data_IF_351299650577
#
_entry.id   IF_351299650577
#
_cell.length_a   1.000
_cell.length_b   1.000
_cell.length_c   1.000
_cell.angle_alpha   90.00
_cell.angle_beta   90.00
_cell.angle_gamma   90.00
#
_symmetry.space_group_name_H-M   'P 1'
#
loop_
_entity.id
_entity.type
_entity.pdbx_description
1 polymer ?
#
# COMPACT_ATOMS: atom_id res chain seq x y z
N UNK A 1 -12.25 -26.02 16.07
CA UNK A 1 -11.71 -26.30 15.12
C UNK A 1 -10.38 -26.52 15.11
N UNK A 2 -9.82 -27.45 14.12
CA UNK A 2 -8.10 -27.81 14.17
C UNK A 2 -7.65 -26.85 13.21
N UNK A 3 -6.58 -26.11 14.23
CA UNK A 3 -5.45 -25.70 13.48
C UNK A 3 -4.87 -26.30 12.48
N UNK A 4 -5.64 -25.70 11.27
CA UNK A 4 -4.87 -26.08 9.87
C UNK A 4 -3.92 -24.92 8.75
N UNK A 5 -2.92 -24.95 8.85
CA UNK A 5 -2.24 -24.40 8.11
C UNK A 5 -1.15 -24.71 6.65
N UNK A 6 -1.67 -24.10 5.68
CA UNK A 6 -1.01 -24.68 3.96
C UNK A 6 0.44 -24.05 4.09
N UNK A 7 1.89 -24.26 4.44
CA UNK A 7 2.61 -23.68 3.84
C UNK A 7 2.97 -24.31 2.03
N UNK A 8 3.29 -23.05 1.52
CA UNK A 8 3.26 -23.28 0.27
C UNK A 8 4.61 -22.39 -0.32
N UNK A 9 5.25 -22.78 -1.26
CA UNK A 9 6.28 -22.31 -2.04
C UNK A 9 6.56 -22.36 -3.52
N UNK A 10 6.74 -21.80 -4.59
CA UNK A 10 6.63 -22.15 -6.24
C UNK A 10 8.31 -21.28 -6.66
N UNK A 11 8.44 -22.11 -7.82
CA UNK A 11 9.50 -21.82 -8.60
C UNK A 11 8.83 -21.45 -9.85
N UNK A 12 9.39 -20.47 -10.61
CA UNK A 12 8.56 -20.21 -11.81
C UNK A 12 10.03 -20.30 -12.79
N UNK A 13 9.24 -20.87 -14.37
CA UNK A 13 10.02 -21.30 -15.20
C UNK A 13 11.21 -19.96 -16.20
N UNK A 14 10.55 -18.66 -16.14
CA UNK A 14 11.14 -17.17 -16.49
C UNK A 14 10.77 -16.25 -16.10
N UNK A 15 11.29 -15.15 -16.17
CA UNK A 15 11.33 -13.65 -15.13
C UNK A 15 9.55 -13.20 -15.48
N UNK A 16 9.14 -13.80 -16.38
CA UNK A 16 7.49 -13.46 -16.55
C UNK A 16 6.42 -13.61 -15.33
N UNK A 17 6.75 -14.10 -14.57
CA UNK A 17 6.40 -15.13 -12.94
C UNK A 17 5.22 -15.25 -13.18
N UNK A 18 4.61 -15.84 -14.04
CA UNK A 18 2.95 -16.01 -14.70
C UNK A 18 2.92 -17.70 -14.99
N UNK A 19 3.90 -18.36 -14.43
CA UNK A 19 3.90 -20.07 -15.01
C UNK A 19 4.57 -20.28 -13.45
N UNK A 20 4.06 -21.82 -13.06
CA UNK A 20 4.94 -22.44 -12.28
C UNK A 20 5.66 -23.64 -12.86
N UNK A 21 6.80 -23.66 -12.40
CA UNK A 21 7.51 -25.18 -12.58
C UNK A 21 7.53 -25.68 -11.56
N UNK A 22 7.48 -25.65 -10.68
CA UNK A 22 7.27 -26.23 -9.66
C UNK A 22 6.67 -25.81 -8.36
N UNK A 23 6.09 -26.72 -7.48
CA UNK A 23 5.40 -26.42 -6.26
C UNK A 23 5.75 -27.62 -5.02
N UNK A 24 5.98 -27.14 -3.65
CA UNK A 24 5.96 -27.30 -3.04
C UNK A 24 4.43 -27.12 -1.91
N UNK A 25 4.30 -28.01 -1.20
CA UNK A 25 2.92 -27.71 -0.13
C UNK A 25 3.13 -28.68 1.29
N UNK A 26 3.19 -28.11 1.82
CA UNK A 26 3.57 -28.50 3.39
C UNK A 26 2.40 -27.83 4.39
N UNK A 27 1.73 -29.19 5.47
CA UNK A 27 0.52 -29.14 5.76
C UNK A 27 0.77 -29.36 7.04
N UNK A 28 0.75 -28.55 7.95
CA UNK A 28 0.78 -28.49 9.38
C UNK A 28 -0.63 -28.49 10.23
N UNK A 29 -0.78 -29.52 11.03
CA UNK A 29 -2.31 -29.80 11.49
C UNK A 29 -1.43 -30.10 13.07
N UNK A 30 -2.63 -29.29 13.74
CA UNK A 30 -2.06 -29.57 15.25
C UNK A 30 -0.89 -29.46 15.91
N UNK A 31 -0.22 -28.25 15.21
CA UNK A 31 1.60 -27.97 15.58
C UNK A 31 2.04 -28.47 15.27
N UNK A 32 1.93 -29.51 14.49
CA UNK A 32 3.28 -30.78 13.75
C UNK A 32 2.85 -30.95 12.12
N UNK A 33 3.82 -30.98 11.72
CA UNK A 33 3.62 -31.50 10.23
C UNK A 33 3.43 -32.24 10.02
N UNK A 34 2.10 -32.70 9.23
CA UNK A 34 1.69 -33.76 8.99
C UNK A 34 1.89 -34.16 7.33
N UNK A 35 2.03 -33.51 6.38
CA UNK A 35 2.30 -34.00 5.02
C UNK A 35 3.03 -32.74 4.40
N UNK A 36 4.33 -33.80 3.55
CA UNK A 36 4.91 -32.50 2.82
C UNK A 36 4.27 -33.28 0.80
N UNK A 37 4.22 -32.14 -0.09
CA UNK A 37 4.23 -32.50 -1.18
C UNK A 37 4.99 -31.84 -1.97
N UNK A 38 5.77 -32.16 -3.18
CA UNK A 38 6.40 -31.68 -4.08
C UNK A 38 6.08 -32.00 -5.17
N UNK A 39 5.58 -30.92 -6.10
CA UNK A 39 5.18 -31.35 -7.74
C UNK A 39 5.59 -30.57 -8.59
N UNK A 40 6.50 -31.25 -9.80
CA UNK A 40 6.79 -30.64 -11.06
C UNK A 40 6.04 -30.47 -11.61
N UNK A 41 5.53 -29.14 -12.98
CA UNK A 41 4.46 -28.53 -13.02
C UNK A 41 4.87 -28.49 -14.71
N UNK A 42 4.57 -28.89 -15.94
CA UNK A 42 4.90 -28.73 -17.20
C UNK A 42 4.17 -27.11 -17.52
N UNK A 43 4.98 -26.07 -17.52
CA UNK A 43 4.54 -24.84 -17.53
C UNK A 43 4.38 -24.30 -18.89
N UNK A 44 3.94 -25.24 -20.16
CA UNK A 44 4.09 -24.86 -21.26
C UNK A 44 4.50 -23.46 -21.72
N UNK A 45 5.57 -23.27 -21.39
CA UNK A 45 6.68 -22.14 -21.82
C UNK A 45 8.11 -21.95 -21.62
N UNK A 46 8.55 -21.78 -22.37
CA UNK A 46 10.34 -21.26 -22.28
C UNK A 46 10.56 -20.81 -20.69
N UNK A 47 11.51 -22.01 -21.01
CA UNK A 47 12.86 -21.28 -19.63
C UNK A 47 14.21 -20.68 -19.33
N UNK A 48 13.77 -19.53 -18.99
CA UNK A 48 15.00 -18.70 -18.56
C UNK A 48 16.43 -19.41 -18.42
N UNK A 49 17.66 -19.48 -18.33
CA UNK A 49 18.88 -19.69 -18.39
C UNK A 49 18.98 -19.14 -16.61
N UNK A 50 18.90 -18.07 -16.15
CA UNK A 50 18.75 -17.58 -14.29
C UNK A 50 18.04 -18.74 -14.18
N UNK A 51 16.43 -18.90 -14.48
CA UNK A 51 15.53 -19.85 -13.44
C UNK A 51 16.05 -21.80 -13.04
N UNK A 52 16.63 -21.04 -14.74
CA UNK A 52 17.20 -23.25 -14.94
C UNK A 52 18.21 -23.16 -13.71
N UNK A 53 19.22 -22.38 -13.54
CA UNK A 53 20.20 -22.45 -12.66
C UNK A 53 19.81 -22.14 -11.24
N UNK A 54 19.13 -21.23 -10.84
CA UNK A 54 18.17 -21.40 -9.71
C UNK A 54 17.93 -22.44 -8.73
N UNK A 55 17.11 -22.54 -9.63
CA UNK A 55 15.96 -23.87 -9.36
C UNK A 55 16.59 -25.34 -9.85
N UNK A 56 17.70 -25.72 -10.95
CA UNK A 56 17.76 -26.85 -11.77
C UNK A 56 16.74 -27.60 -12.47
N UNK A 57 15.75 -27.02 -12.53
CA UNK A 57 14.51 -27.46 -13.70
C UNK A 57 14.75 -26.88 -14.64
N UNK A 58 14.55 -27.92 -15.80
CA UNK A 58 14.67 -28.00 -16.96
C UNK A 58 13.30 -28.58 -18.03
N UNK A 59 13.44 -27.44 -18.98
CA UNK A 59 12.32 -28.11 -19.96
C UNK A 59 11.71 -29.75 -20.02
N UNK A 60 13.12 -30.31 -20.04
CA UNK A 60 13.25 -31.63 -20.16
C UNK A 60 12.40 -32.49 -18.60
N UNK A 61 12.90 -32.08 -17.85
CA UNK A 61 12.33 -32.66 -16.64
C UNK A 61 10.85 -32.31 -16.75
N UNK A 62 10.36 -31.16 -17.11
CA UNK A 62 9.02 -30.94 -16.70
C UNK A 62 7.93 -31.65 -18.04
N UNK A 63 8.75 -31.97 -19.07
CA UNK A 63 7.79 -32.14 -20.57
C UNK A 63 6.75 -33.64 -20.53
N UNK A 64 6.90 -34.31 -19.38
CA UNK A 64 6.06 -35.09 -19.14
C UNK A 64 5.22 -35.49 -18.22
N UNK A 65 5.50 -33.87 -17.45
CA UNK A 65 4.34 -33.77 -16.19
C UNK A 65 2.99 -32.87 -16.43
N UNK A 66 2.27 -32.99 -15.34
CA UNK A 66 0.84 -32.42 -15.58
C UNK A 66 1.19 -30.83 -16.11
N UNK A 67 0.23 -30.41 -16.43
CA UNK A 67 0.30 -28.81 -16.77
C UNK A 67 -0.65 -28.39 -15.29
N UNK A 68 -0.42 -27.13 -15.98
CA UNK A 68 -0.78 -26.47 -13.85
C UNK A 68 -2.26 -26.76 -14.01
N UNK A 69 -3.54 -26.46 -14.82
CA UNK A 69 -4.74 -27.20 -14.84
C UNK A 69 -4.96 -28.35 -14.29
N UNK A 70 -4.11 -29.51 -15.05
CA UNK A 70 -4.67 -30.76 -14.48
C UNK A 70 -3.90 -31.05 -13.05
N UNK A 71 -2.81 -30.10 -12.60
CA UNK A 71 -2.29 -30.17 -11.13
C UNK A 71 -2.90 -29.59 -9.97
N UNK A 72 -4.17 -28.12 -10.69
CA UNK A 72 -4.54 -27.38 -9.86
C UNK A 72 -6.03 -28.23 -9.37
N UNK A 73 -6.75 -29.34 -10.26
CA UNK A 73 -7.62 -29.90 -9.90
C UNK A 73 -7.60 -31.10 -8.31
N UNK A 74 -6.16 -31.58 -8.17
CA UNK A 74 -5.81 -32.06 -7.29
C UNK A 74 -5.52 -31.26 -5.88
N UNK A 75 -4.58 -30.42 -6.08
CA UNK A 75 -4.41 -29.25 -4.97
C UNK A 75 -5.51 -28.30 -4.65
N UNK A 76 -6.32 -27.97 -5.20
CA UNK A 76 -7.09 -27.28 -4.92
C UNK A 76 -7.93 -27.37 -3.53
N UNK A 77 -8.38 -28.32 -3.59
CA UNK A 77 -8.52 -28.82 -1.84
C UNK A 77 -7.93 -28.93 -0.81
N UNK A 78 -6.66 -29.05 -1.22
CA UNK A 78 -5.37 -28.60 0.06
C UNK A 78 -4.99 -26.68 0.03
N UNK A 79 -5.06 -26.50 -0.88
CA UNK A 79 -4.42 -25.04 -0.82
C UNK A 79 -5.84 -24.25 -0.23
N UNK A 80 -7.31 -24.99 -0.38
CA UNK A 80 -8.32 -24.20 0.48
C UNK A 80 -8.94 -24.69 2.09
N UNK A 81 -8.15 -25.73 1.75
CA UNK A 81 -8.23 -26.50 3.10
C UNK A 81 -8.04 -25.73 4.59
N UNK A 82 -6.93 -24.24 4.55
CA UNK A 82 -6.50 -24.17 5.52
C UNK A 82 -5.48 -22.85 5.43
N UNK A 83 -5.12 -21.74 6.43
CA UNK A 83 -4.91 -20.47 6.07
C UNK A 83 -3.53 -20.81 5.39
N UNK A 84 -3.05 -20.25 4.22
CA UNK A 84 -1.86 -20.12 3.16
C UNK A 84 -0.75 -19.49 4.65
N UNK A 85 0.92 -20.37 3.65
CA UNK A 85 1.55 -19.69 4.76
C UNK A 85 2.49 -19.72 3.64
N UNK A 86 3.33 -18.76 3.69
CA UNK A 86 4.88 -18.70 2.44
C UNK A 86 5.83 -17.86 2.80
N UNK A 87 6.85 -18.15 2.32
CA UNK A 87 8.03 -16.88 2.84
C UNK A 87 8.28 -15.77 1.99
N UNK A 88 7.93 -14.34 2.10
CA UNK A 88 8.08 -13.77 1.16
C UNK A 88 6.64 -13.77 0.44
N UNK A 89 5.75 -14.10 1.23
CA UNK A 89 4.12 -14.49 0.58
C UNK A 89 3.54 -13.30 -0.41
N UNK A 90 3.98 -12.46 -0.68
CA UNK A 90 3.48 -11.79 -1.98
C UNK A 90 3.71 -12.01 -3.11
N UNK A 91 5.56 -12.76 -3.73
CA UNK A 91 6.00 -13.22 -4.67
C UNK A 91 5.01 -14.33 -4.93
N UNK A 92 5.23 -15.77 -4.15
CA UNK A 92 4.35 -17.03 -4.36
C UNK A 92 2.59 -16.49 -4.64
N UNK A 93 2.25 -16.08 -4.03
CA UNK A 93 0.74 -15.22 -3.60
C UNK A 93 0.65 -14.66 -5.49
N UNK A 94 1.32 -14.00 -5.54
CA UNK A 94 1.44 -13.27 -7.05
C UNK A 94 1.39 -13.73 -8.30
N UNK A 95 2.68 -14.93 -8.22
CA UNK A 95 2.66 -15.90 -8.82
C UNK A 95 1.45 -16.91 -9.02
N UNK A 96 0.90 -17.52 -8.03
CA UNK A 96 -0.16 -18.49 -8.19
C UNK A 96 -0.98 -17.90 -8.73
N UNK A 97 -1.78 -16.12 -8.24
CA UNK A 97 -3.15 -15.51 -8.83
C UNK A 97 -3.00 -15.47 -10.22
N UNK A 98 -1.41 -15.27 -11.11
CA UNK A 98 -1.32 -14.97 -12.52
C UNK A 98 -1.54 -16.21 -12.80
N UNK A 99 -0.95 -17.70 -12.60
CA UNK A 99 -1.33 -18.45 -13.27
C UNK A 99 -2.48 -19.05 -12.85
N UNK A 100 -3.60 -19.02 -12.13
CA UNK A 100 -5.20 -19.21 -12.05
C UNK A 100 -5.23 -18.36 -13.10
N UNK A 101 -4.91 -17.22 -13.35
CA UNK A 101 -6.16 -16.52 -14.34
C UNK A 101 -5.07 -16.19 -15.46
N UNK A 102 -4.37 -16.84 -16.15
CA UNK A 102 -3.38 -16.96 -17.59
C UNK A 102 -4.46 -18.40 -17.57
N UNK A 103 -4.24 -19.25 -17.29
CA UNK A 103 -4.81 -20.89 -17.29
C UNK A 103 -6.46 -20.47 -17.29
N UNK A 104 -7.14 -19.48 -16.93
CA UNK A 104 -8.85 -19.15 -16.85
C UNK A 104 -9.05 -20.15 -16.15
N UNK A 105 -8.67 -20.48 -14.97
CA UNK A 105 -8.99 -21.34 -13.62
C UNK A 105 -9.83 -20.61 -12.64
N UNK A 106 -10.79 -20.30 -11.96
CA UNK A 106 -12.17 -19.85 -11.33
C UNK A 106 -11.18 -20.40 -10.01
N UNK A 107 -10.81 -19.96 -8.79
CA UNK A 107 -10.41 -20.54 -7.68
C UNK A 107 -11.71 -19.53 -6.45
N UNK A 108 -11.08 -18.77 -6.07
CA UNK A 108 -11.97 -17.69 -4.93
C UNK A 108 -11.55 -16.22 -4.99
N UNK A 109 -12.72 -15.43 -5.08
CA UNK A 109 -12.23 -13.61 -5.53
C UNK A 109 -11.41 -12.90 -4.70
N UNK A 110 -10.56 -13.85 -3.36
CA UNK A 110 -10.10 -13.62 -2.25
C UNK A 110 -9.47 -15.07 -1.48
N UNK A 111 -8.16 -14.53 -0.73
CA UNK A 111 -7.82 -15.68 0.39
C UNK A 111 -7.26 -15.24 1.45
N UNK A 112 -6.97 -15.62 2.41
CA UNK A 112 -6.26 -15.02 3.45
C UNK A 112 -4.63 -15.91 3.40
N UNK A 113 -3.82 -15.09 3.48
CA UNK A 113 -2.20 -15.61 4.11
C UNK A 113 -1.56 -15.39 5.33
N UNK A 114 -0.98 -15.92 5.52
CA UNK A 114 0.18 -14.89 6.71
C UNK A 114 1.90 -15.22 6.32
N UNK A 115 2.74 -14.08 6.61
CA UNK A 115 3.94 -14.44 5.89
C UNK A 115 5.22 -14.18 6.47
N UNK A 116 5.91 -15.93 6.61
CA UNK A 116 6.69 -16.10 7.66
C UNK A 116 7.96 -14.86 7.70
N UNK A 117 8.34 -14.00 6.78
CA UNK A 117 9.02 -13.05 6.41
C UNK A 117 8.98 -11.93 7.99
N UNK A 118 7.37 -11.63 7.72
CA UNK A 118 6.78 -10.63 8.79
C UNK A 118 7.31 -10.91 10.61
N UNK A 119 6.43 -12.94 10.69
CA UNK A 119 6.49 -13.21 11.76
C UNK A 119 7.96 -13.27 11.64
N UNK A 120 8.83 -13.44 11.33
CA UNK A 120 9.99 -13.91 11.54
C UNK A 120 10.98 -12.13 11.74
N UNK A 121 10.40 -11.11 11.36
CA UNK A 121 10.66 -9.67 11.93
C UNK A 121 10.08 -9.80 13.10
N UNK A 122 8.67 -10.06 13.66
CA UNK A 122 8.34 -9.75 15.06
C UNK A 122 9.00 -11.10 15.95
N UNK A 123 9.29 -11.99 15.68
CA UNK A 123 9.78 -12.55 16.63
C UNK A 123 11.28 -12.60 16.58
N UNK A 124 12.22 -12.44 16.06
CA UNK A 124 13.70 -12.31 15.32
C UNK A 124 13.56 -10.49 15.14
N UNK A 125 13.60 -9.49 16.29
CA UNK A 125 13.64 -8.12 15.80
C UNK A 125 15.11 -7.58 15.37
N UNK A 126 16.37 -8.50 16.19
CA UNK A 126 17.49 -8.05 16.21
C UNK A 126 18.34 -9.35 14.83
N UNK A 127 17.34 -9.56 14.14
CA UNK A 127 18.64 -10.46 13.18
C UNK A 127 18.83 -8.80 12.16
N UNK A 128 20.14 -9.16 11.25
CA UNK A 128 19.87 -8.67 10.29
C UNK A 128 19.08 -8.60 8.62
N UNK A 129 18.50 -9.39 8.70
CA UNK A 129 17.98 -10.01 7.63
C UNK A 129 17.20 -11.55 8.09
N UNK A 130 15.84 -11.63 7.42
CA UNK A 130 14.57 -12.07 7.76
C UNK A 130 14.38 -12.98 6.21
N UNK A 131 15.45 -12.93 5.44
CA UNK A 131 15.59 -14.21 4.50
C UNK A 131 15.51 -15.74 5.07
N UNK A 132 15.10 -16.91 4.33
CA UNK A 132 15.24 -18.03 4.40
C UNK A 132 15.81 -18.71 4.91
N UNK A 133 16.78 -18.36 4.00
CA UNK A 133 17.76 -19.36 4.40
C UNK A 133 18.72 -18.62 5.91
N UNK A 134 18.43 -17.43 5.54
CA UNK A 134 19.37 -17.35 6.88
C UNK A 134 18.67 -17.25 8.50
N UNK A 135 17.08 -17.45 8.72
CA UNK A 135 16.30 -17.84 9.77
C UNK A 135 16.58 -19.00 9.55
N UNK A 136 16.81 -20.37 8.70
CA UNK A 136 16.45 -21.43 9.11
C UNK A 136 18.21 -22.36 9.00
N UNK A 137 19.39 -21.19 9.18
CA UNK A 137 20.41 -20.79 9.36
C UNK A 137 20.72 -21.00 10.89
N UNK A 138 20.00 -19.82 11.51
CA UNK A 138 20.08 -19.46 12.63
C UNK A 138 19.22 -20.17 13.44
N UNK A 139 17.92 -21.22 12.91
CA UNK A 139 17.42 -21.99 13.83
C UNK A 139 17.65 -23.34 13.51
N UNK A 140 18.49 -23.10 12.89
CA UNK A 140 19.26 -25.12 12.65
C UNK A 140 18.54 -25.69 11.67
N UNK A 141 17.57 -25.36 10.79
CA UNK A 141 16.58 -25.54 9.85
C UNK A 141 17.36 -26.27 8.55
N UNK A 142 16.97 -27.68 8.58
CA UNK A 142 17.37 -27.85 6.98
C UNK A 142 16.84 -27.11 5.73
N UNK A 143 17.71 -26.69 4.93
CA UNK A 143 16.99 -26.07 3.83
C UNK A 143 18.01 -26.52 2.67
N UNK A 144 17.42 -27.01 1.50
CA UNK A 144 17.70 -27.10 -0.30
C UNK A 144 17.44 -26.23 -0.27
N UNK A 145 17.71 -25.03 -0.78
CA UNK A 145 17.63 -23.55 -0.92
C UNK A 145 17.15 -23.96 -2.88
N UNK A 146 15.57 -22.86 -3.00
CA UNK A 146 15.49 -23.04 -4.47
C UNK A 146 14.88 -24.82 -5.02
N UNK A 147 14.41 -25.44 -3.95
CA UNK A 147 13.41 -26.64 -3.69
C UNK A 147 12.26 -26.44 -3.62
N UNK A 148 11.09 -26.02 -3.89
CA UNK A 148 9.94 -25.30 -3.71
C UNK A 148 9.68 -26.35 -2.21
N UNK A 149 9.68 -27.77 -2.38
CA UNK A 149 9.42 -28.69 -1.24
C UNK A 149 10.35 -28.57 -0.62
N UNK A 150 11.61 -28.11 0.01
CA UNK A 150 12.36 -28.14 1.05
C UNK A 150 12.05 -26.73 1.26
N UNK A 151 11.53 -25.71 0.53
CA UNK A 151 11.44 -24.11 0.83
C UNK A 151 9.82 -24.26 1.63
N UNK A 152 8.98 -24.76 1.29
CA UNK A 152 7.43 -24.93 2.17
C UNK A 152 7.66 -25.35 3.53
N UNK A 153 8.65 -26.61 3.24
CA UNK A 153 8.85 -26.89 4.19
C UNK A 153 9.47 -26.55 5.46
N UNK A 154 10.64 -26.33 5.29
CA UNK A 154 11.54 -24.77 6.43
C UNK A 154 10.51 -23.69 6.58
N UNK A 155 9.46 -23.15 5.52
CA UNK A 155 8.60 -21.99 5.89
C UNK A 155 7.60 -22.47 7.29
N UNK A 156 7.07 -23.94 6.83
CA UNK A 156 6.09 -24.71 8.26
C UNK A 156 7.32 -24.70 9.48
N UNK A 157 8.07 -24.99 8.90
CA UNK A 157 9.13 -25.40 10.77
C UNK A 157 9.55 -23.68 11.51
N UNK A 158 9.18 -22.72 10.62
CA UNK A 158 9.56 -21.32 10.96
C UNK A 158 8.46 -20.76 11.81
N UNK A 159 7.01 -21.20 11.07
CA UNK A 159 6.23 -21.15 11.39
C UNK A 159 5.89 -21.74 12.92
N UNK A 160 5.82 -23.02 13.07
CA UNK A 160 5.74 -23.57 14.48
C UNK A 160 6.82 -23.46 15.29
N UNK A 161 8.09 -23.11 15.19
CA UNK A 161 8.88 -21.92 15.76
C UNK A 161 8.70 -20.98 16.32
N UNK A 162 7.98 -19.89 15.47
CA UNK A 162 7.07 -18.91 15.84
C UNK A 162 6.00 -18.85 17.15
N UNK A 163 5.04 -19.56 16.77
CA UNK A 163 3.96 -20.04 17.31
C UNK A 163 4.75 -20.49 18.71
N UNK A 164 5.65 -21.50 18.81
CA UNK A 164 6.02 -21.77 20.45
C UNK A 164 6.73 -20.77 20.86
N UNK A 165 7.29 -19.88 20.01
CA UNK A 165 7.27 -18.48 20.84
C UNK A 165 6.51 -17.20 21.14
N UNK A 166 5.30 -17.72 21.21
CA UNK A 166 4.01 -17.39 21.34
C UNK A 166 3.49 -16.24 20.22
N UNK A 167 3.92 -15.94 19.09
CA UNK A 167 3.45 -15.36 18.17
C UNK A 167 1.82 -15.99 17.93
N UNK A 168 1.04 -15.52 17.46
CA UNK A 168 -0.15 -16.01 16.59
C UNK A 168 -0.68 -15.81 15.33
N UNK A 169 -0.55 -16.45 14.56
CA UNK A 169 -0.89 -16.67 13.01
C UNK A 169 -2.37 -15.34 12.80
N UNK A 170 -3.00 -15.47 13.44
CA UNK A 170 -4.10 -14.66 13.24
C UNK A 170 -3.69 -12.92 13.24
N UNK A 171 -2.61 -13.02 14.14
CA UNK A 171 -2.29 -11.25 14.00
C UNK A 171 -1.62 -11.09 13.04
N UNK A 172 -1.17 -11.99 11.95
CA UNK A 172 -0.85 -11.56 10.86
C UNK A 172 -1.07 -11.71 10.07
N UNK A 173 -2.36 -12.32 9.84
CA UNK A 173 -3.09 -12.10 8.98
C UNK A 173 -3.51 -11.28 7.85
N UNK A 174 -3.23 -11.47 6.28
CA UNK A 174 -3.41 -10.47 5.25
C UNK A 174 -4.38 -11.17 4.61
N UNK A 175 -5.19 -10.58 3.55
CA UNK A 175 -5.96 -10.62 2.52
C UNK A 175 -6.05 -10.44 1.63
N UNK A 176 -5.51 -11.31 0.68
CA UNK A 176 -4.99 -11.19 -0.67
C UNK A 176 -6.78 -11.29 -1.74
N UNK A 177 -6.65 -10.42 -2.66
CA UNK A 177 -7.76 -9.86 -3.46
C UNK A 177 -7.20 -10.89 -4.93
N UNK A 178 -7.81 -11.60 -5.50
CA UNK A 178 -7.01 -12.49 -6.38
C UNK A 178 -7.92 -11.83 -7.99
N UNK A 179 -9.07 -10.83 -7.76
CA UNK A 179 -9.16 -10.29 -9.13
C UNK A 179 -8.56 -9.10 -9.27
N UNK A 180 -7.96 -8.20 -8.16
CA UNK A 180 -6.57 -7.27 -8.57
C UNK A 180 -5.93 -7.31 -7.84
N UNK A 181 -5.64 -8.87 -7.87
CA UNK A 181 -4.01 -9.09 -8.03
C UNK A 181 -2.58 -8.62 -7.16
N UNK A 182 -3.48 -8.60 -5.62
CA UNK A 182 -2.63 -7.42 -4.78
C UNK A 182 -3.43 -7.79 -3.28
N UNK A 183 -1.90 -7.76 -2.15
CA UNK A 183 -2.49 -8.06 -0.70
C UNK A 183 -3.42 -6.33 -0.33
N UNK A 184 -4.51 -6.90 0.06
CA UNK A 184 -5.51 -5.84 0.65
C UNK A 184 -4.83 -5.22 1.66
N UNK A 185 -4.28 -3.85 1.99
CA UNK A 185 -4.28 -3.57 3.36
C UNK A 185 -5.50 -3.83 4.23
N UNK A 186 -5.09 -4.74 5.52
CA UNK A 186 -6.25 -4.34 6.79
C UNK A 186 -7.05 -3.30 6.97
N UNK A 187 -8.09 -2.81 6.57
CA UNK A 187 -8.49 -1.83 7.10
C UNK A 187 -8.30 -1.59 8.68
N UNK A 188 -7.91 -0.68 8.91
CA UNK A 188 -7.40 -0.19 9.88
C UNK A 188 -8.32 -0.12 10.97
N UNK A 189 -8.76 -1.09 12.24
CA UNK A 189 -9.99 -0.98 12.71
C UNK A 189 -8.86 -0.19 13.88
N UNK A 190 -7.71 0.18 13.57
CA UNK A 190 -7.09 1.36 14.67
C UNK A 190 -8.36 2.90 14.88
N UNK A 191 -8.67 2.34 15.87
CA UNK A 191 -9.44 3.78 16.11
C UNK A 191 -8.56 5.06 15.88
N UNK A 192 -8.52 6.00 15.27
CA UNK A 192 -7.86 7.40 14.73
C UNK A 192 -7.31 8.01 16.04
N UNK A 193 -5.75 8.22 15.82
CA UNK A 193 -5.50 8.19 17.23
C UNK A 193 -5.95 10.34 17.67
N UNK A 194 -5.88 9.95 19.24
CA UNK A 194 -6.64 11.15 19.74
C UNK A 194 -6.17 12.55 18.95
N UNK A 195 -4.83 12.87 18.75
CA UNK A 195 -4.19 13.55 17.81
C UNK A 195 -5.43 13.47 16.06
N UNK A 196 -5.47 12.31 15.65
CA UNK A 196 -6.75 12.48 14.42
C UNK A 196 -7.61 12.70 14.96
N UNK A 197 -8.28 12.42 15.96
CA UNK A 197 -9.69 13.04 15.98
C UNK A 197 -10.06 14.45 16.11
N UNK A 198 -9.13 14.93 16.89
CA UNK A 198 -9.03 16.40 17.16
C UNK A 198 -8.72 17.37 15.81
N UNK A 199 -7.92 16.46 15.12
CA UNK A 199 -7.37 16.97 13.60
C UNK A 199 -8.68 17.02 12.65
N UNK A 200 -9.32 16.00 12.98
CA UNK A 200 -10.45 15.98 12.20
C UNK A 200 -11.87 17.10 12.68
N UNK A 201 -11.87 17.32 13.62
CA UNK A 201 -12.44 18.37 14.58
C UNK A 201 -12.05 19.62 14.16
N UNK A 202 -10.92 19.98 13.92
CA UNK A 202 -10.42 21.22 13.64
C UNK A 202 -10.97 21.37 12.10
N UNK A 203 -10.70 20.04 11.36
CA UNK A 203 -11.37 20.28 9.62
C UNK A 203 -12.91 20.61 10.10
N UNK A 204 -14.00 20.07 10.95
CA UNK A 204 -15.06 20.30 10.86
C UNK A 204 -15.48 21.68 11.33
N UNK A 205 -14.74 22.32 12.26
CA UNK A 205 -15.19 23.44 12.46
C UNK A 205 -14.29 24.64 11.11
N UNK A 206 -13.39 24.38 10.69
CA UNK A 206 -12.86 25.53 9.40
C UNK A 206 -14.18 24.82 8.05
N UNK A 207 -14.50 23.43 8.08
CA UNK A 207 -15.56 23.61 7.27
C UNK A 207 -16.89 24.60 7.25
N UNK A 208 -17.16 24.03 8.89
CA UNK A 208 -18.27 25.30 9.45
C UNK A 208 -18.11 26.47 9.16
N UNK A 209 -17.21 27.38 9.53
CA UNK A 209 -16.48 29.35 9.43
C UNK A 209 -16.42 29.51 7.84
N UNK A 210 -16.06 28.26 6.83
CA UNK A 210 -16.09 28.68 4.92
C UNK A 210 -17.29 28.12 4.53
N UNK A 211 -18.59 27.86 5.09
CA UNK A 211 -19.45 27.42 4.36
C UNK A 211 -20.77 28.84 3.74
N UNK A 212 -20.02 29.83 4.20
CA UNK A 212 -20.80 31.28 4.25
C UNK A 212 -20.09 31.89 3.19
N UNK A 213 -18.88 31.28 3.18
CA UNK A 213 -17.78 32.60 2.51
C UNK A 213 -17.57 34.25 3.15
N UNK A 214 -18.03 33.95 4.12
CA UNK A 214 -17.75 35.48 5.25
C UNK A 214 -17.37 34.81 6.90
N UNK A 215 -16.06 35.50 6.44
CA UNK A 215 -15.42 34.65 8.27
C UNK A 215 -16.02 36.28 8.92
N UNK A 216 -16.57 35.88 10.24
CA UNK A 216 -16.82 36.44 11.33
C UNK A 216 -15.74 36.98 12.12
N UNK A 217 -15.47 38.01 12.89
CA UNK A 217 -14.80 38.35 14.01
C UNK A 217 -14.73 37.30 15.32
N UNK A 218 -16.61 36.70 15.52
CA UNK A 218 -16.50 35.95 16.70
C UNK A 218 -16.18 34.83 16.51
N UNK A 219 -16.39 34.41 15.06
CA UNK A 219 -15.66 32.72 14.11
C UNK A 219 -14.25 32.67 14.68
N UNK A 220 -13.30 34.03 14.35
CA UNK A 220 -11.92 33.63 14.06
C UNK A 220 -11.72 33.44 16.11
N UNK A 221 -12.24 34.53 17.18
CA UNK A 221 -12.22 34.46 18.19
C UNK A 221 -13.00 33.23 18.68
N UNK A 222 -13.58 32.47 17.98
CA UNK A 222 -14.41 31.13 18.97
C UNK A 222 -13.27 30.01 18.16
N UNK A 223 -12.64 29.80 16.65
CA UNK A 223 -11.66 29.19 16.37
C UNK A 223 -10.46 29.28 17.18
N UNK A 224 -9.75 30.71 17.45
CA UNK A 224 -8.55 30.63 18.64
C UNK A 224 -8.92 30.26 19.94
N UNK A 225 -9.78 30.53 20.84
CA UNK A 225 -10.56 30.13 21.78
C UNK A 225 -10.03 28.26 22.08
N UNK A 226 -10.54 27.07 20.44
CA UNK A 226 -10.38 26.59 20.76
C UNK A 226 -9.24 26.09 20.06
N UNK A 227 -8.55 26.31 19.65
CA UNK A 227 -6.85 26.27 19.32
C UNK A 227 -6.40 26.13 20.44
N UNK A 228 -6.34 27.59 21.09
CA UNK A 228 -5.47 27.27 22.51
C UNK A 228 -5.64 26.03 23.36
N UNK A 229 -7.48 26.19 23.55
CA UNK A 229 -7.65 24.46 24.36
C UNK A 229 -6.38 23.13 23.97
N UNK A 230 -6.49 23.24 22.56
CA UNK A 230 -5.90 22.19 21.96
C UNK A 230 -4.44 22.44 21.73
N UNK A 231 -3.43 23.06 22.70
CA UNK A 231 -2.33 23.22 22.15
C UNK A 231 -1.18 21.70 21.95
N UNK A 232 -1.86 21.03 22.94
CA UNK A 232 -1.46 19.72 22.41
C UNK A 232 -1.25 19.51 20.77
N UNK A 233 -1.94 19.60 19.96
CA UNK A 233 -1.80 19.66 18.57
C UNK A 233 -0.48 20.44 17.81
N UNK A 234 0.45 20.95 18.50
CA UNK A 234 1.41 21.92 18.28
C UNK A 234 2.60 20.83 17.28
N UNK A 235 3.02 20.89 16.28
CA UNK A 235 3.84 19.95 15.59
C UNK A 235 3.01 19.23 14.94
N UNK A 236 2.01 19.75 14.45
CA UNK A 236 1.05 19.00 13.26
C UNK A 236 0.37 19.76 12.65
N UNK A 237 0.69 19.87 11.40
CA UNK A 237 -0.55 20.58 10.34
C UNK A 237 -1.51 20.05 10.25
N UNK A 238 -3.09 21.03 9.78
CA UNK A 238 -2.48 22.57 9.03
C UNK A 238 -2.87 23.24 11.02
N UNK A 239 -2.78 22.78 12.04
CA UNK A 239 -3.17 23.23 13.49
C UNK A 239 -1.81 24.07 13.63
N UNK A 240 -0.70 24.15 12.94
CA UNK A 240 0.25 25.17 14.01
C UNK A 240 0.45 26.66 12.55
N UNK A 241 -0.25 26.06 11.49
CA UNK A 241 -0.08 27.22 10.20
C UNK A 241 -1.40 27.89 10.85
N UNK A 242 -2.53 27.72 11.24
CA UNK A 242 -3.72 28.04 11.25
C UNK A 242 -3.72 28.83 12.95
N UNK A 243 -3.01 28.61 13.65
CA UNK A 243 -2.59 28.88 15.33
C UNK A 243 -1.77 30.28 15.01
N UNK A 244 -0.57 29.96 13.83
CA UNK A 244 0.15 31.21 13.81
C UNK A 244 -0.92 32.17 13.05
N UNK A 245 -1.46 32.17 11.99
CA UNK A 245 -2.25 33.30 11.54
C UNK A 245 -2.91 33.96 12.46
N UNK A 246 -4.31 33.10 13.40
CA UNK A 246 -5.18 33.45 14.10
C UNK A 246 -4.75 34.28 15.15
N UNK A 247 -3.17 34.02 16.00
CA UNK A 247 -2.51 34.27 16.73
C UNK A 247 -2.20 35.73 16.09
N UNK A 248 -1.31 35.73 15.26
CA UNK A 248 -0.56 37.45 13.87
C UNK A 248 -1.81 38.14 13.98
N UNK A 249 -2.91 37.89 13.87
CA UNK A 249 -4.05 38.34 12.90
C UNK A 249 -4.92 39.43 14.53
N UNK A 250 -4.51 38.59 15.78
CA UNK A 250 -5.15 39.15 17.24
C UNK A 250 -4.57 39.46 17.75
N UNK A 251 -3.05 39.83 17.63
CA UNK A 251 -1.66 40.24 18.22
C UNK A 251 -2.10 41.97 18.69
N UNK A 252 -2.69 42.99 17.56
CA UNK A 252 -2.96 44.43 17.78
C UNK A 252 -4.47 44.68 19.02
N UNK A 253 -4.90 43.61 18.40
CA UNK A 253 -6.30 43.22 19.58
C UNK A 253 -7.32 43.98 18.16
N UNK A 254 -7.31 44.05 16.97
CA UNK A 254 -7.95 44.92 15.74
C UNK A 254 -8.32 43.73 14.94
N UNK A 255 -9.26 43.26 14.51
CA UNK A 255 -9.52 42.62 13.44
C UNK A 255 -9.96 43.48 12.27
N UNK A 256 -8.97 43.46 11.20
CA UNK A 256 -9.21 44.55 9.95
C UNK A 256 -9.85 43.69 9.22
N UNK A 257 -10.86 44.17 7.91
CA UNK A 257 -11.78 43.38 6.83
C UNK A 257 -10.19 42.33 6.12
N UNK A 258 -9.30 43.01 5.72
CA UNK A 258 -7.69 42.19 5.15
C UNK A 258 -7.55 40.91 5.64
N UNK A 259 -7.39 40.89 7.20
CA UNK A 259 -7.19 40.02 7.46
C UNK A 259 -8.10 38.52 7.63
N UNK A 260 -9.05 39.09 8.17
CA UNK A 260 -9.93 38.22 7.74
C UNK A 260 -10.66 37.67 6.31
N UNK A 261 -9.93 38.43 5.47
CA UNK A 261 -9.98 37.82 4.17
C UNK A 261 -9.43 36.92 3.90
N UNK A 262 -7.92 37.56 4.55
CA UNK A 262 -6.53 36.37 4.14
C UNK A 262 -6.58 35.28 5.00
N UNK A 263 -7.66 35.38 5.61
CA UNK A 263 -7.84 34.26 6.96
C UNK A 263 -8.68 32.97 6.26
N UNK A 264 -9.58 33.48 5.38
CA UNK A 264 -10.82 32.85 4.76
C UNK A 264 -10.33 32.16 3.60
N UNK A 265 -9.26 33.23 3.17
CA UNK A 265 -8.55 32.22 1.70
C UNK A 265 -8.14 30.86 2.08
N UNK A 266 -6.91 31.12 3.54
CA UNK A 266 -6.11 30.26 3.70
C UNK A 266 -7.24 28.91 4.22
N UNK A 267 -8.30 29.40 5.25
CA UNK A 267 -9.01 28.25 5.52
C UNK A 267 -9.86 27.65 4.58
N UNK A 268 -10.27 28.04 3.58
CA UNK A 268 -10.55 27.77 2.22
C UNK A 268 -9.59 26.69 1.55
N UNK A 269 -8.25 26.83 1.64
CA UNK A 269 -7.34 26.33 0.74
C UNK A 269 -6.95 25.28 1.90
N UNK A 270 -7.11 24.83 2.99
CA UNK A 270 -6.49 23.58 3.68
C UNK A 270 -7.80 23.02 3.88
N UNK A 271 -9.36 23.59 3.72
CA UNK A 271 -10.68 22.70 3.60
C UNK A 271 -10.68 21.87 2.18
N UNK A 272 -10.32 23.05 1.20
CA UNK A 272 -10.55 22.30 0.06
C UNK A 272 -9.03 23.29 -0.68
N UNK A 273 -8.09 22.15 -0.83
CA UNK A 273 -6.80 22.67 -1.34
C UNK A 273 -6.51 23.25 -3.03
N UNK A 274 -8.00 22.40 -3.34
CA UNK A 274 -8.16 22.62 -5.09
C UNK A 274 -9.48 23.72 -5.84
N UNK A 275 -10.09 24.33 -4.75
CA UNK A 275 -11.30 25.07 -5.04
C UNK A 275 -11.05 26.13 -5.99
N UNK A 276 -9.50 26.47 -5.92
CA UNK A 276 -8.91 27.66 -6.86
C UNK A 276 -8.19 27.32 -7.31
N UNK A 277 -8.01 25.71 -7.79
CA UNK A 277 -7.21 25.08 -9.49
C UNK A 277 -8.26 25.42 -10.38
N UNK A 278 -8.03 26.07 -11.14
CA UNK A 278 -8.70 26.83 -12.79
C UNK A 278 -9.21 25.57 -13.31
N UNK A 279 -10.55 25.71 -13.88
CA UNK A 279 -11.49 25.20 -14.94
C UNK A 279 -10.27 24.41 -16.23
N UNK A 280 -10.29 23.23 -16.18
CA UNK A 280 -9.60 22.42 -16.96
C UNK A 280 -9.14 22.95 -18.59
N UNK A 281 -8.78 24.12 -18.74
CA UNK A 281 -7.68 24.26 -19.83
C UNK A 281 -6.39 25.07 -19.59
N UNK A 282 -5.94 24.82 -18.47
CA UNK A 282 -4.41 25.99 -18.23
C UNK A 282 -3.49 25.35 -17.90
N UNK A 283 -3.08 23.75 -17.05
CA UNK A 283 -2.52 23.24 -16.41
C UNK A 283 -1.56 22.48 -17.00
N UNK A 284 0.21 23.60 -17.83
CA UNK A 284 1.28 23.16 -18.18
C UNK A 284 2.03 22.42 -17.17
N UNK A 285 2.30 21.09 -17.19
CA UNK A 285 3.34 19.93 -17.03
C UNK A 285 4.45 20.45 -18.01
N UNK A 286 4.82 20.90 -18.61
CA UNK A 286 5.99 20.95 -19.37
C UNK A 286 7.34 21.66 -18.89
N UNK A 287 8.13 20.99 -18.34
CA UNK A 287 9.22 21.57 -17.41
C UNK A 287 9.43 20.89 -16.07
N UNK A 288 7.90 20.66 -15.28
CA UNK A 288 7.81 20.48 -14.60
C UNK A 288 8.16 19.19 -13.50
N UNK A 289 8.58 18.95 -12.63
CA UNK A 289 8.70 17.87 -10.80
C UNK A 289 7.39 17.46 -10.60
N UNK A 290 7.10 16.19 -10.85
CA UNK A 290 5.41 15.86 -10.47
C UNK A 290 5.27 14.62 -9.68
N UNK A 291 4.87 14.09 -8.39
CA UNK A 291 4.67 13.07 -7.85
C UNK A 291 3.07 12.71 -7.49
N UNK A 292 3.10 11.99 -8.32
CA UNK A 292 1.62 10.82 -8.07
C UNK A 292 0.97 10.45 -6.80
N UNK A 293 0.04 10.77 -6.09
CA UNK A 293 -0.65 10.07 -4.96
C UNK A 293 -2.24 9.90 -5.55
N UNK A 294 -2.72 8.63 -4.44
CA UNK A 294 -3.97 8.02 -4.88
C UNK A 294 -4.31 7.35 -5.82
N UNK A 295 -5.34 6.61 -5.88
CA UNK A 295 -5.61 5.92 -6.96
C UNK A 295 -6.55 6.57 -8.09
N UNK A 296 -6.06 6.14 -9.79
CA UNK A 296 -6.30 6.69 -10.72
C UNK A 296 -7.46 6.50 -11.59
N UNK A 297 -8.09 7.11 -12.32
CA UNK A 297 -9.88 6.56 -12.84
C UNK A 297 -9.10 6.97 -14.74
N UNK A 298 -8.23 7.17 -14.85
CA UNK A 298 -8.31 7.55 -16.23
C UNK A 298 -6.61 6.75 -16.44
N UNK A 299 -7.07 5.66 -16.24
CA UNK A 299 -5.71 4.90 -16.08
C UNK A 299 -5.10 4.09 -15.04
N UNK A 300 -4.33 3.54 -14.91
CA UNK A 300 -3.47 2.86 -13.61
C UNK A 300 -2.14 4.19 -13.51
N UNK A 301 -1.06 3.94 -12.58
CA UNK A 301 -0.86 4.76 -11.89
C UNK A 301 0.17 5.00 -13.15
N UNK A 302 1.32 4.00 -13.75
CA UNK A 302 2.07 3.64 -14.65
C UNK A 302 1.87 4.72 -15.92
N UNK A 303 0.62 4.71 -16.32
CA UNK A 303 -0.20 4.73 -17.54
C UNK A 303 -0.24 6.74 -17.24
N UNK A 304 -0.40 6.97 -16.40
CA UNK A 304 -1.15 8.16 -15.80
C UNK A 304 0.74 9.30 -16.26
N UNK A 305 1.88 8.22 -15.49
CA UNK A 305 3.00 8.92 -15.00
C UNK A 305 3.87 9.05 -16.88
N UNK A 306 3.44 7.99 -17.10
CA UNK A 306 4.06 8.25 -18.50
C UNK A 306 3.33 9.33 -19.77
N UNK A 307 2.19 9.21 -19.41
CA UNK A 307 1.28 10.30 -20.37
C UNK A 307 1.83 11.87 -20.36
N UNK A 308 2.04 11.86 -18.74
CA UNK A 308 2.33 13.54 -18.08
C UNK A 308 4.39 13.64 -18.25
N UNK A 309 4.85 12.50 -18.45
CA UNK A 309 6.37 12.68 -19.02
C UNK A 309 6.59 13.00 -20.82
N UNK A 310 5.67 12.33 -21.19
CA UNK A 310 5.36 12.50 -22.76
C UNK A 310 4.79 14.32 -23.06
N UNK A 311 4.36 14.73 -21.98
CA UNK A 311 4.35 16.19 -22.16
C UNK A 311 5.22 17.07 -21.26
N UNK A 312 6.80 16.39 -21.21
CA UNK A 312 7.81 17.35 -20.47
C UNK A 312 7.41 17.53 -19.23
N UNK A 313 6.66 16.78 -18.36
CA UNK A 313 7.20 16.45 -17.11
C UNK A 313 7.78 15.38 -16.26
N UNK A 314 8.54 15.27 -15.09
CA UNK A 314 9.61 14.82 -14.68
C UNK A 314 8.92 14.32 -13.36
N UNK A 315 8.96 12.70 -13.31
CA UNK A 315 8.23 11.96 -12.27
C UNK A 315 9.21 11.94 -11.00
N UNK A 316 8.80 12.70 -10.24
CA UNK A 316 9.55 12.27 -8.72
C UNK A 316 8.54 11.13 -7.86
N UNK A 317 9.42 9.86 -7.02
CA UNK A 317 8.64 9.42 -6.00
C UNK A 317 8.55 9.84 -4.39
N UNK A 318 8.82 11.21 -4.25
CA UNK A 318 8.07 11.86 -3.16
C UNK A 318 8.64 13.16 -3.56
N UNK A 319 7.76 13.89 -2.27
CA UNK A 319 7.65 15.49 -2.34
C UNK A 319 9.04 16.19 -1.58
N UNK A 320 9.47 16.86 -2.12
CA UNK A 320 10.10 17.98 -1.74
C UNK A 320 10.25 19.20 -2.27
N UNK A 321 11.02 20.16 -1.62
CA UNK A 321 11.19 21.72 -2.04
C UNK A 321 11.47 21.83 -3.32
N UNK A 322 11.62 20.94 -4.26
CA UNK A 322 11.93 20.96 -5.63
C UNK A 322 10.93 20.73 -6.43
N UNK A 323 10.10 19.86 -5.60
CA UNK A 323 8.81 19.14 -6.43
C UNK A 323 7.97 20.34 -6.70
N UNK A 324 7.33 20.38 -8.23
CA UNK A 324 6.03 21.48 -8.59
C UNK A 324 5.02 21.41 -8.74
N UNK A 325 4.84 19.98 -8.29
CA UNK A 325 2.87 19.51 -8.32
C UNK A 325 3.15 18.39 -7.65
N UNK A 326 1.58 18.07 -7.02
CA UNK A 326 1.34 16.73 -6.75
C UNK A 326 0.24 16.83 -7.53
N UNK A 327 0.03 15.04 -8.09
CA UNK A 327 -1.31 15.44 -8.74
C UNK A 327 -1.85 13.75 -8.14
N UNK A 328 -3.21 14.37 -7.69
CA UNK A 328 -3.99 13.26 -6.94
C UNK A 328 -4.96 12.91 -7.86
N UNK A 329 -5.09 11.37 -7.88
CA UNK A 329 -5.98 10.65 -8.38
C UNK A 329 -7.33 10.55 -7.92
N UNK A 330 -8.85 10.83 -8.58
CA UNK A 330 -9.55 10.93 -8.17
C UNK A 330 -10.86 9.27 -7.91
N UNK A 331 -10.25 8.57 -7.86
CA UNK A 331 -10.71 7.33 -7.63
C UNK A 331 -10.89 6.91 -6.13
N UNK A 332 -11.98 6.99 -5.69
CA UNK A 332 -11.68 7.10 -4.32
C UNK A 332 -11.81 8.18 -3.62
N UNK A 333 -12.89 9.50 -3.66
CA UNK A 333 -12.95 10.62 -3.37
C UNK A 333 -13.52 10.20 -2.23
N UNK A 334 -14.34 9.84 -1.67
CA UNK A 334 -14.82 9.73 -0.03
C UNK A 334 -14.00 9.82 1.07
N UNK A 335 -13.00 9.77 0.65
CA UNK A 335 -11.63 9.73 1.95
C UNK A 335 -11.34 11.43 2.13
N UNK A 336 -11.62 11.82 0.74
CA UNK A 336 -10.95 13.60 0.71
C UNK A 336 -11.76 14.44 1.31
N UNK A 337 -13.22 14.31 1.64
CA UNK A 337 -14.37 15.30 2.60
C UNK A 337 -14.00 15.29 3.55
N UNK A 338 -13.60 13.86 3.85
CA UNK A 338 -13.02 13.31 5.59
C UNK A 338 -11.62 13.46 6.31
N UNK A 339 -10.69 14.24 5.60
CA UNK A 339 -9.67 14.57 5.57
C UNK A 339 -8.30 14.07 5.90
N UNK A 340 -8.55 12.86 5.28
CA UNK A 340 -7.44 11.78 5.55
C UNK A 340 -6.54 11.96 4.18
N UNK A 341 -5.67 13.06 4.36
CA UNK A 341 -4.91 13.39 3.38
C UNK A 341 -3.85 12.54 3.13
N UNK A 342 -3.16 11.77 1.63
CA UNK A 342 -2.16 10.74 1.65
C UNK A 342 -1.18 11.46 1.99
N UNK A 343 0.38 10.99 2.66
CA UNK A 343 1.83 11.42 3.22
C UNK A 343 2.25 12.35 2.64
N UNK A 344 1.66 11.99 0.73
CA UNK A 344 2.61 13.60 -0.11
C UNK A 344 1.62 14.19 0.14
N UNK A 345 0.80 14.44 -0.03
CA UNK A 345 -0.51 15.58 0.04
C UNK A 345 -0.03 16.43 1.21
N UNK A 346 -0.16 15.91 2.28
CA UNK A 346 0.37 16.81 3.84
C UNK A 346 1.73 17.47 3.63
N UNK A 347 2.69 16.77 3.11
CA UNK A 347 4.08 17.21 2.49
C UNK A 347 4.01 18.29 2.12
N UNK A 348 3.39 18.34 0.53
CA UNK A 348 3.03 19.32 -0.13
C UNK A 348 2.37 20.51 0.58
N UNK A 349 1.07 20.57 1.27
CA UNK A 349 0.82 21.10 1.93
C UNK A 349 1.58 22.06 3.07
N UNK A 350 2.76 21.36 4.00
CA UNK A 350 3.55 21.89 4.67
C UNK A 350 4.67 22.17 4.28
N UNK A 351 5.28 21.93 2.69
CA UNK A 351 6.26 22.93 1.83
C UNK A 351 5.52 24.58 1.76
N UNK A 352 4.13 23.86 1.10
CA UNK A 352 3.69 25.21 0.68
C UNK A 352 3.23 26.56 1.84
N UNK A 353 3.30 25.62 3.32
CA UNK A 353 3.24 26.71 4.87
C UNK A 353 4.60 27.24 4.56
N UNK A 354 5.32 26.97 4.07
CA UNK A 354 7.10 27.07 4.22
C UNK A 354 7.45 27.94 2.93
N UNK A 355 6.38 28.41 2.39
CA UNK A 355 6.64 29.02 0.65
C UNK A 355 7.23 28.12 -0.16
N UNK A 356 7.40 27.37 -0.61
CA UNK A 356 7.40 26.63 -1.63
C UNK A 356 6.22 27.07 -2.36
N UNK A 357 6.28 26.94 -3.63
CA UNK A 357 5.20 27.24 -4.94
C UNK A 357 4.59 25.83 -5.38
N UNK A 358 4.66 24.49 -4.56
CA UNK A 358 4.20 23.28 -4.78
C UNK A 358 2.87 23.91 -5.16
N UNK A 359 2.22 23.20 -6.68
CA UNK A 359 0.99 23.25 -6.70
C UNK A 359 0.02 21.38 -6.77
N UNK A 360 -1.45 21.71 -6.12
CA UNK A 360 -1.74 20.07 -5.39
C UNK A 360 -2.75 20.02 -6.83
N UNK A 361 -2.99 19.29 -7.75
CA UNK A 361 -3.63 19.09 -8.59
C UNK A 361 -4.29 17.92 -8.69
N UNK A 362 -5.82 18.10 -9.12
CA UNK A 362 -6.28 16.87 -8.91
C UNK A 362 -6.38 16.40 -10.66
N UNK A 363 -6.73 15.03 -10.50
CA UNK A 363 -7.09 14.20 -11.99
C UNK A 363 -7.94 14.63 -13.07
N UNK A 364 -8.92 15.21 -12.43
CA UNK A 364 -10.00 15.99 -12.90
C UNK A 364 -9.34 17.23 -13.84
N UNK A 365 -8.59 17.77 -13.44
CA UNK A 365 -7.87 19.29 -13.94
C UNK A 365 -6.97 19.09 -15.08
N UNK A 366 -6.00 17.72 -14.89
CA UNK A 366 -5.57 17.35 -16.17
C UNK A 366 -6.40 16.41 -16.96
N UNK A 367 -7.46 16.14 -17.31
CA UNK A 367 -7.98 14.54 -18.15
C UNK A 367 -7.85 15.06 -19.25
N UNK A 368 -7.71 16.11 -19.62
CA UNK A 368 -7.15 16.93 -21.72
C UNK A 368 -5.53 16.25 -21.20
N UNK A 369 -4.77 15.70 -20.45
CA UNK A 369 -3.33 15.60 -20.31
C UNK A 369 -3.73 13.73 -20.16
N UNK A 370 -4.28 13.01 -19.89
CA UNK A 370 -4.34 11.53 -19.57
C UNK A 370 -4.83 10.96 -20.68
N UNK A 371 -4.05 9.77 -20.59
CA UNK A 371 -4.68 8.65 -21.74
C UNK A 371 -6.67 8.19 -21.55
N UNK A 372 -7.07 8.36 -22.51
CA UNK A 372 -8.70 8.04 -22.34
C UNK A 372 -8.66 6.48 -22.65
#
# INVERSE_FOLDING_TARGET
MVERFIAFDVETPNCANDRISAIGITIIENGAVTKDYYYLVNPEVHFDPFNIRLTGITSEMVADKPTFPELWQQIEPIMSSGLLIAHNAPFDMGVLTQCLTDYGIEWQPFTYYACTCVMGRACYPNLPNHKLNALCEYLQINLNHHNAGSDSHACAELLLNYMRRGLKPDRFLRRYDLVQRRTLRPISKTQPSETTKQLLKLKEILDEITADNELSPDEVISLRDWLRRNNALRGNFPFDKIFETVGEALEDGVLENFELEEMLQLFEQITDPVANACSCDCFDISGKTFCLTGEFEFGDRSSVEMALSRRGGTPVSGVTKKTDCVIVGSKGSEAWSNGNYGTKVKKAMELQGKGSPIQIVREQDICNLLPI
#
